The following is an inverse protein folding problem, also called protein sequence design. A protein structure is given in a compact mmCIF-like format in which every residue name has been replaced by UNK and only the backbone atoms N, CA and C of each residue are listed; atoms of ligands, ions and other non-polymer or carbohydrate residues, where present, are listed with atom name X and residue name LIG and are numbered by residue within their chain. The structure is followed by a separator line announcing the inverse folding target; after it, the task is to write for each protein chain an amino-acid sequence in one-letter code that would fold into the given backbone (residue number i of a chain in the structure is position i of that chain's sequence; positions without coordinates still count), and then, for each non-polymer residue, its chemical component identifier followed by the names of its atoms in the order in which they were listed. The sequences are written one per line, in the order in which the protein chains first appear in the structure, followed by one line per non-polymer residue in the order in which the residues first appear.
data_IF_945434766797
#
_entry.id   IF_945434766797
#
_cell.length_a   1.000
_cell.length_b   1.000
_cell.length_c   1.000
_cell.angle_alpha   90.00
_cell.angle_beta   90.00
_cell.angle_gamma   90.00
#
_symmetry.space_group_name_H-M   'P 1'
#
loop_
_entity.id
_entity.type
_entity.pdbx_description
1 polymer ?
#
# COMPACT_ATOMS: atom_id res chain seq x y z
N UNK A 1 29.57 -2.79 -1.00
CA UNK A 1 28.76 -1.65 -0.22
C UNK A 1 28.84 -0.87 -0.67
N UNK A 2 30.23 -0.01 -1.06
CA UNK A 2 30.24 1.35 -2.35
C UNK A 2 29.92 0.85 -3.64
N UNK A 3 30.20 -0.37 -4.26
CA UNK A 3 29.92 -0.33 -5.29
C UNK A 3 28.17 -0.61 -5.56
N UNK A 4 27.62 -1.04 -4.63
CA UNK A 4 26.16 -1.28 -4.73
C UNK A 4 25.34 0.12 -4.54
N UNK A 5 25.58 0.99 -3.85
CA UNK A 5 25.55 2.59 -3.60
C UNK A 5 25.73 3.25 -4.42
N UNK A 6 27.22 3.07 -5.27
CA UNK A 6 27.16 3.68 -6.43
C UNK A 6 26.11 3.76 -7.81
N UNK A 7 25.70 1.80 -7.80
CA UNK A 7 24.84 1.69 -8.83
C UNK A 7 23.30 2.38 -8.43
N UNK A 8 22.96 2.10 -7.17
CA UNK A 8 21.76 3.04 -6.80
C UNK A 8 21.81 4.42 -6.92
N UNK A 9 22.89 4.72 -6.59
CA UNK A 9 22.90 6.60 -7.40
C UNK A 9 22.92 6.86 -9.06
N UNK A 10 23.30 5.99 -9.41
CA UNK A 10 23.63 5.94 -10.86
C UNK A 10 22.19 5.82 -11.37
N UNK A 11 21.48 4.50 -11.48
CA UNK A 11 19.96 4.53 -11.37
C UNK A 11 19.09 5.04 -10.93
N UNK A 12 19.26 5.75 -9.71
CA UNK A 12 18.33 6.71 -9.05
C UNK A 12 18.58 8.44 -10.46
N UNK A 13 19.81 8.70 -10.53
CA UNK A 13 19.72 9.52 -11.29
C UNK A 13 19.59 9.57 -12.70
N UNK A 14 19.93 8.22 -13.06
CA UNK A 14 19.84 8.12 -14.44
C UNK A 14 17.81 8.09 -14.85
N UNK A 15 17.09 7.49 -13.91
CA UNK A 15 15.69 7.46 -13.66
C UNK A 15 14.98 9.33 -13.28
N UNK A 16 15.91 9.53 -12.77
CA UNK A 16 15.87 11.24 -12.66
C UNK A 16 15.72 12.36 -13.45
N UNK A 17 17.05 11.94 -14.41
CA UNK A 17 17.20 12.78 -15.81
C UNK A 17 16.05 12.52 -16.70
N UNK A 18 16.17 11.13 -17.05
CA UNK A 18 15.15 10.41 -18.08
C UNK A 18 13.69 10.72 -17.88
N UNK A 19 12.95 11.22 -16.27
CA UNK A 19 11.99 11.77 -16.28
C UNK A 19 11.88 13.44 -16.55
N UNK A 20 13.47 13.90 -15.92
CA UNK A 20 13.02 15.38 -16.87
C UNK A 20 12.88 15.33 -18.31
N UNK A 21 13.43 14.81 -18.78
CA UNK A 21 13.68 14.55 -20.23
C UNK A 21 12.06 14.30 -21.19
N UNK A 22 11.73 13.32 -20.60
CA UNK A 22 10.04 13.66 -20.73
C UNK A 22 9.48 14.58 -20.28
N UNK A 23 9.59 15.23 -19.64
CA UNK A 23 8.56 16.26 -19.64
C UNK A 23 8.69 17.74 -20.35
N UNK A 24 9.77 17.18 -20.53
CA UNK A 24 10.31 18.58 -22.01
C UNK A 24 9.44 19.27 -22.87
N UNK A 25 8.13 18.50 -23.21
CA UNK A 25 7.19 18.80 -23.56
C UNK A 25 5.25 18.76 -22.83
N UNK A 26 5.87 18.92 -21.86
CA UNK A 26 4.82 19.23 -20.98
C UNK A 26 4.36 20.56 -20.92
N UNK A 27 3.25 21.05 -21.13
CA UNK A 27 2.76 22.41 -20.83
C UNK A 27 2.63 22.65 -19.23
N UNK A 28 2.72 23.82 -18.66
CA UNK A 28 2.89 24.65 -17.83
C UNK A 28 1.29 24.08 -16.54
N UNK A 29 0.37 23.69 -17.33
CA UNK A 29 -0.75 23.18 -16.41
C UNK A 29 -0.49 21.73 -16.10
N UNK A 30 0.34 20.78 -17.04
CA UNK A 30 0.92 19.61 -16.56
C UNK A 30 1.68 19.39 -15.82
N UNK A 31 2.93 20.41 -15.75
CA UNK A 31 3.61 20.88 -15.11
C UNK A 31 3.51 21.05 -13.45
N UNK A 32 2.11 22.21 -13.29
CA UNK A 32 1.92 22.31 -11.89
C UNK A 32 0.69 21.37 -11.63
N UNK A 33 0.30 20.59 -12.40
CA UNK A 33 -0.69 19.28 -11.71
C UNK A 33 0.47 18.19 -11.44
N UNK A 34 1.52 17.68 -12.15
CA UNK A 34 2.38 17.23 -11.79
C UNK A 34 2.89 17.57 -10.00
N UNK A 35 3.31 18.63 -10.38
CA UNK A 35 4.05 19.03 -8.49
C UNK A 35 3.01 18.93 -8.15
N UNK A 36 1.88 19.41 -8.16
CA UNK A 36 0.87 19.00 -7.32
C UNK A 36 0.14 18.17 -6.36
N UNK A 37 0.50 17.09 -7.61
CA UNK A 37 0.38 15.81 -6.96
C UNK A 37 1.53 14.57 -6.48
N UNK A 38 2.91 15.18 -6.67
CA UNK A 38 3.94 14.79 -6.05
C UNK A 38 3.89 15.48 -4.40
N UNK A 39 3.66 16.82 -4.24
CA UNK A 39 3.91 17.29 -3.33
C UNK A 39 2.55 17.12 -2.38
N UNK A 40 1.34 16.80 -2.92
CA UNK A 40 -0.01 16.21 -1.94
C UNK A 40 0.25 14.69 -1.90
N UNK A 41 0.60 14.37 -2.40
CA UNK A 41 1.53 12.55 -2.02
C UNK A 41 2.45 12.41 -0.70
N UNK A 42 3.38 13.46 -1.12
CA UNK A 42 4.50 13.17 0.47
C UNK A 42 3.36 13.97 1.35
N UNK A 43 3.08 15.38 1.03
CA UNK A 43 1.93 15.48 2.39
C UNK A 43 1.29 14.37 3.17
N UNK A 44 0.05 14.08 2.05
CA UNK A 44 -0.88 12.61 2.39
C UNK A 44 -0.17 11.87 3.15
N UNK A 45 0.93 11.34 3.03
CA UNK A 45 1.70 10.24 3.41
C UNK A 45 2.24 10.51 4.57
N UNK A 46 2.90 11.65 4.82
CA UNK A 46 3.66 11.92 6.26
C UNK A 46 2.80 12.58 7.38
N UNK A 47 2.04 13.35 7.11
CA UNK A 47 0.84 14.05 8.02
C UNK A 47 -0.49 12.81 8.33
N UNK A 48 -0.61 12.24 7.12
CA UNK A 48 -2.07 11.08 7.43
C UNK A 48 -1.29 9.79 7.41
N UNK A 49 -1.26 8.93 6.31
CA UNK A 49 -0.48 7.45 6.25
C UNK A 49 0.41 7.02 7.64
N UNK A 50 1.88 7.53 7.52
CA UNK A 50 2.55 7.43 8.27
C UNK A 50 1.68 7.28 10.35
N UNK A 51 1.22 8.29 10.49
CA UNK A 51 0.42 8.62 11.91
C UNK A 51 0.26 7.86 11.87
N UNK A 52 -1.49 7.26 11.06
CA UNK A 52 -2.45 6.72 11.33
C UNK A 52 -1.87 5.29 11.34
N UNK A 53 -0.75 4.75 10.81
CA UNK A 53 -0.17 3.54 10.13
C UNK A 53 0.60 2.98 11.79
N UNK A 54 1.13 3.84 12.38
CA UNK A 54 1.97 3.99 13.49
C UNK A 54 0.61 4.10 14.94
N UNK A 55 -0.73 4.85 14.29
CA UNK A 55 -1.25 4.51 15.74
C UNK A 55 -2.20 3.11 15.83
N UNK A 56 -2.21 2.40 14.48
CA UNK A 56 -3.19 1.28 14.07
C UNK A 56 -2.17 -0.05 14.35
N UNK A 57 -0.75 0.16 14.62
CA UNK A 57 0.62 -0.83 15.24
C UNK A 57 0.37 -0.51 16.62
N UNK A 58 0.34 0.58 16.97
CA UNK A 58 0.50 0.67 18.57
C UNK A 58 -0.57 0.27 19.41
N UNK A 59 -1.81 0.36 18.58
CA UNK A 59 -3.75 -0.26 19.04
C UNK A 59 -3.36 -1.84 18.74
N UNK A 60 -3.04 -2.31 17.73
CA UNK A 60 -2.94 -3.65 17.39
C UNK A 60 -1.47 -4.59 18.10
N UNK A 61 -0.53 -3.77 18.72
CA UNK A 61 0.42 -4.15 20.07
C UNK A 61 -0.01 -4.03 20.73
N UNK A 62 -0.94 -3.22 21.76
CA UNK A 62 -2.19 -3.46 22.64
C UNK A 62 -3.00 -4.59 22.91
N UNK A 63 -3.65 -4.45 21.95
CA UNK A 63 -5.12 -5.80 21.80
C UNK A 63 -4.86 -7.21 21.07
N UNK A 64 -3.81 -6.97 20.65
CA UNK A 64 -3.91 -8.34 19.71
C UNK A 64 -2.38 -9.50 20.79
N UNK A 65 -2.67 -10.23 21.20
CA UNK A 65 -2.06 -11.88 21.80
C UNK A 65 -0.89 -12.11 20.88
N UNK A 66 0.39 -12.05 21.62
CA UNK A 66 2.15 -11.66 20.52
C UNK A 66 1.83 -12.69 19.73
N UNK A 67 1.21 -13.92 20.11
CA UNK A 67 1.33 -14.99 18.95
C UNK A 67 0.41 -14.84 17.82
N UNK A 68 -0.42 -13.68 17.38
CA UNK A 68 -1.36 -13.46 16.16
C UNK A 68 -0.57 -12.12 15.89
N UNK A 69 -0.19 -11.50 16.66
CA UNK A 69 0.45 -10.16 16.14
C UNK A 69 1.28 -9.87 15.01
N UNK A 70 1.97 -11.02 14.49
CA UNK A 70 2.87 -10.85 13.18
C UNK A 70 1.84 -10.98 12.38
N UNK A 71 0.71 -12.16 12.15
CA UNK A 71 -0.19 -12.48 11.33
C UNK A 71 -1.38 -11.16 11.01
N UNK A 72 -1.78 -10.71 12.18
CA UNK A 72 -2.54 -9.81 11.41
C UNK A 72 -1.68 -8.07 10.76
N UNK A 73 -0.41 -7.99 11.43
CA UNK A 73 0.31 -6.92 11.04
C UNK A 73 0.97 -7.24 9.32
N UNK A 74 1.18 -8.26 8.74
CA UNK A 74 1.09 -8.63 7.71
C UNK A 74 0.30 -8.45 6.58
N UNK A 75 -1.00 -9.48 7.17
CA UNK A 75 -2.45 -9.08 6.45
C UNK A 75 -2.96 -7.82 6.43
N UNK A 76 -2.67 -6.89 7.28
CA UNK A 76 -3.06 -5.54 7.21
C UNK A 76 -1.99 -5.11 6.54
N UNK A 77 -0.50 -4.75 6.50
CA UNK A 77 -0.04 -4.08 5.37
C UNK A 77 -0.51 -4.53 4.14
N UNK A 78 -0.12 -6.10 3.72
CA UNK A 78 -0.86 -5.85 2.46
C UNK A 78 -2.27 -5.94 1.91
N UNK A 79 -3.12 -5.50 2.79
CA UNK A 79 -4.56 -4.85 2.67
C UNK A 79 -4.54 -3.94 2.65
N UNK A 80 -3.75 -2.99 3.33
CA UNK A 80 -3.90 -1.57 3.13
C UNK A 80 -3.22 -1.00 1.80
N UNK A 81 -1.62 -1.62 1.56
CA UNK A 81 -0.78 -1.59 0.27
C UNK A 81 -1.85 -1.82 -1.08
N UNK A 82 -2.52 -2.59 -1.28
CA UNK A 82 -3.68 -3.09 -1.87
C UNK A 82 -4.87 -2.24 -2.11
N UNK A 83 -5.44 -1.56 -0.92
CA UNK A 83 -6.31 -0.73 -1.19
C UNK A 83 -6.10 0.73 -1.03
N UNK A 84 -5.09 0.98 -1.04
CA UNK A 84 -4.52 2.58 -1.79
C UNK A 84 -4.24 1.80 -3.10
N UNK A 85 -3.08 1.27 -3.65
CA UNK A 85 -3.51 1.03 -4.74
C UNK A 85 -4.61 0.94 -5.72
N UNK A 86 -6.21 0.92 -5.69
CA UNK A 86 -6.99 0.92 -6.04
C UNK A 86 -7.85 1.72 -5.63
N UNK A 87 -7.86 2.70 -5.42
CA UNK A 87 -7.93 4.14 -4.62
C UNK A 87 -8.58 4.53 -5.91
N UNK A 88 -7.90 4.95 -6.61
CA UNK A 88 -8.47 5.45 -8.27
C UNK A 88 -9.27 4.47 -8.73
N UNK A 89 -9.20 3.37 -8.85
CA UNK A 89 -10.13 2.58 -9.81
C UNK A 89 -11.60 2.45 -8.82
N UNK A 90 -11.19 2.55 -7.39
CA UNK A 90 -12.67 2.40 -6.39
C UNK A 90 -13.47 3.50 -6.39
N UNK A 91 -12.88 4.71 -6.66
CA UNK A 91 -13.05 6.13 -7.08
C UNK A 91 -14.05 6.34 -8.35
N UNK A 92 -13.43 5.54 -9.09
CA UNK A 92 -13.61 5.88 -10.73
C UNK A 92 -12.95 6.60 -11.49
N UNK A 93 -11.55 6.89 -10.87
CA UNK A 93 -11.47 8.47 -11.31
C UNK A 93 -10.13 7.29 -12.43
N UNK A 94 -10.25 8.41 -13.45
CA UNK A 94 -9.57 8.29 -14.86
C UNK A 94 -10.36 7.03 -15.72
N UNK A 95 -11.84 6.80 -14.99
CA UNK A 95 -12.84 6.30 -16.73
C UNK A 95 -13.41 6.96 -17.90
N UNK A 96 -13.32 6.42 -18.64
CA UNK A 96 -14.05 6.99 -19.75
C UNK A 96 -15.36 6.72 -20.42
N UNK A 97 -16.00 7.37 -20.38
CA UNK A 97 -17.51 6.95 -20.99
C UNK A 97 -17.23 6.43 -21.68
N UNK A 98 -17.06 6.61 -22.44
CA UNK A 98 -16.89 6.07 -24.10
C UNK A 98 -15.94 5.01 -24.93
N UNK A 99 -15.05 4.49 -23.30
CA UNK A 99 -14.46 3.10 -23.25
C UNK A 99 -14.41 2.18 -22.49
N UNK A 100 -15.33 1.14 -22.66
CA UNK A 100 -15.52 0.45 -21.87
C UNK A 100 -14.31 -0.50 -21.67
N UNK A 101 -13.33 -0.59 -22.01
CA UNK A 101 -12.17 -1.53 -21.48
C UNK A 101 -10.93 -0.90 -20.25
N UNK A 102 -11.78 0.86 -20.22
CA UNK A 102 -11.10 1.18 -19.29
C UNK A 102 -12.46 1.63 -17.92
N UNK A 103 -12.24 1.25 -16.51
CA UNK A 103 -12.66 1.10 -15.32
C UNK A 103 -14.09 0.57 -15.25
N UNK A 104 -14.67 -0.77 -16.46
CA UNK A 104 -16.01 -0.92 -16.77
C UNK A 104 -15.78 -2.45 -15.57
N UNK A 105 -15.38 -2.67 -14.99
CA UNK A 105 -14.85 -3.97 -14.13
C UNK A 105 -15.87 -3.71 -12.88
N UNK A 106 -16.67 -4.85 -12.03
CA UNK A 106 -17.32 -4.56 -10.53
C UNK A 106 -15.94 -4.44 -9.59
N UNK A 107 -15.08 -3.60 -9.61
CA UNK A 107 -13.75 -3.07 -8.68
C UNK A 107 -14.18 -3.11 -7.23
N UNK A 108 -15.37 -2.91 -6.98
CA UNK A 108 -16.15 -3.27 -5.52
C UNK A 108 -15.94 -4.48 -5.07
N UNK A 109 -16.55 -4.94 -6.15
CA UNK A 109 -16.60 -6.82 -5.75
C UNK A 109 -15.03 -7.41 -5.69
N UNK A 110 -14.32 -6.96 -6.60
CA UNK A 110 -13.03 -7.36 -6.54
C UNK A 110 -12.45 -7.31 -5.25
N UNK A 111 -12.64 -6.23 -5.00
CA UNK A 111 -11.98 -5.43 -3.69
C UNK A 111 -12.69 -6.06 -2.20
N UNK A 112 -13.80 -6.52 -2.31
CA UNK A 112 -14.63 -7.37 -1.26
C UNK A 112 -14.06 -8.49 -1.55
N UNK A 113 -13.81 -8.85 -2.33
CA UNK A 113 -13.43 -11.03 -2.45
C UNK A 113 -11.80 -10.58 -1.87
N UNK A 114 -11.13 -9.77 -2.46
CA UNK A 114 -9.68 -9.51 -2.03
C UNK A 114 -9.75 -9.39 -0.38
N UNK A 115 -10.51 -8.70 0.14
CA UNK A 115 -10.46 -8.14 1.59
C UNK A 115 -10.73 -9.75 2.39
N UNK A 116 -11.58 -10.06 1.90
CA UNK A 116 -12.77 -11.50 2.75
C UNK A 116 -10.94 -12.86 2.53
N UNK A 117 -10.77 -12.73 1.52
CA UNK A 117 -9.69 -13.41 1.20
C UNK A 117 -8.18 -13.77 1.87
N UNK A 118 -8.01 -12.19 2.15
CA UNK A 118 -6.77 -11.62 3.16
C UNK A 118 -7.12 -12.31 4.76
N UNK A 119 -8.12 -11.43 4.89
CA UNK A 119 -9.29 -11.58 5.97
C UNK A 119 -9.06 -13.11 6.65
N UNK A 120 -9.71 -14.24 5.50
CA UNK A 120 -9.85 -15.85 5.91
C UNK A 120 -8.50 -16.44 6.08
N UNK A 121 -7.13 -16.33 5.28
CA UNK A 121 -6.30 -17.23 5.24
C UNK A 121 -4.79 -16.04 6.64
N UNK A 122 -5.94 -15.00 6.94
CA UNK A 122 -5.12 -14.39 8.22
C UNK A 122 -5.74 -15.17 9.42
N UNK A 123 -6.75 -15.36 9.18
CA UNK A 123 -7.17 -15.92 10.54
C UNK A 123 -7.11 -17.38 10.32
N UNK A 124 -6.93 -18.22 9.48
CA UNK A 124 -6.74 -19.65 9.54
C UNK A 124 -5.38 -19.77 10.16
N UNK A 125 -4.19 -18.85 9.78
CA UNK A 125 -3.37 -18.81 9.97
C UNK A 125 -2.92 -18.95 11.22
N UNK A 126 -3.35 -17.38 12.13
CA UNK A 126 -4.01 -17.42 13.29
C UNK A 126 -4.21 -18.21 13.86
N UNK A 127 -5.48 -19.01 14.04
CA UNK A 127 -5.87 -20.36 14.31
C UNK A 127 -5.17 -21.89 14.27
N UNK A 128 -3.92 -21.42 13.39
CA UNK A 128 -3.01 -22.70 13.30
C UNK A 128 -2.39 -22.56 14.07
N UNK A 129 -2.05 -21.25 14.43
CA UNK A 129 -0.61 -20.82 15.48
C UNK A 129 -1.11 -21.34 16.77
N UNK A 130 -2.20 -20.64 17.07
CA UNK A 130 -2.75 -20.95 18.54
C UNK A 130 -2.95 -22.02 19.02
N UNK A 131 -3.19 -23.18 17.97
CA UNK A 131 -3.29 -24.65 18.07
C UNK A 131 -2.13 -25.44 18.53
N UNK A 132 -1.17 -25.10 17.56
CA UNK A 132 0.08 -25.70 17.93
C UNK A 132 0.99 -25.47 19.25
N UNK A 133 0.60 -24.23 19.63
CA UNK A 133 1.29 -23.53 20.53
C UNK A 133 0.36 -24.24 21.88
N UNK A 134 0.59 -25.20 22.58
CA UNK A 134 0.09 -26.15 23.70
C UNK A 134 -0.09 -25.12 25.10
N UNK A 135 -0.39 -25.66 25.81
CA UNK A 135 -0.67 -24.82 27.42
C UNK A 135 0.37 -24.16 27.91
N UNK A 136 0.39 -23.20 28.34
CA UNK A 136 1.50 -22.41 28.82
C UNK A 136 2.41 -23.08 29.98
N UNK A 137 3.28 -23.44 30.03
CA UNK A 137 4.19 -24.31 31.27
C UNK A 137 3.95 -23.41 32.29
N UNK A 138 2.90 -23.96 33.51
CA UNK A 138 3.60 -23.16 34.73
C UNK A 138 4.59 -23.31 35.00
N UNK A 139 5.19 -22.16 35.57
CA UNK A 139 6.15 -21.67 36.52
C UNK A 139 5.68 -21.17 37.57
#
# INVERSE_FOLDING_TARGET
MRLVRGLLLLTGLGFGLWGVWLMRDFTSEQLVSMGTFLAGGVLLHDAVIAPVTVLLGVVAARLLPGRTRSVAAIAFLVWATLTVAFVNVLSGQGGKPDNDTVLHRPYGLSWVVMTALIAAIAATVAYRRRRIAGPPRSR
#
